data_IF_648241709667
#
_entry.id   IF_648241709667
#
_cell.length_a   1.000
_cell.length_b   1.000
_cell.length_c   1.000
_cell.angle_alpha   90.00
_cell.angle_beta   90.00
_cell.angle_gamma   90.00
#
_symmetry.space_group_name_H-M   'P 1'
#
loop_
_entity.id
_entity.type
_entity.pdbx_description
1 polymer ?
#
# COMPACT_ATOMS: atom_id res chain seq x y z
N UNK A 1 -45.45 9.95 -7.00
CA UNK A 1 -44.91 8.72 -7.78
C UNK A 1 -43.75 8.65 -7.00
N UNK A 2 -43.43 7.69 -6.01
CA UNK A 2 -42.39 7.28 -4.98
C UNK A 2 -40.91 7.23 -5.76
N UNK A 3 -39.35 8.06 -5.46
CA UNK A 3 -38.37 8.28 -6.28
C UNK A 3 -37.55 8.52 -4.56
N UNK A 4 -37.52 7.69 -4.15
CA UNK A 4 -36.49 7.64 -2.71
C UNK A 4 -35.49 6.99 -3.05
N UNK A 5 -34.60 7.82 -3.63
CA UNK A 5 -33.15 7.47 -4.00
C UNK A 5 -32.53 7.51 -2.44
N UNK A 6 -32.05 5.70 -2.37
CA UNK A 6 -31.24 6.19 -1.03
C UNK A 6 -30.21 7.07 -1.11
N UNK A 7 -29.65 7.62 -0.52
CA UNK A 7 -28.29 8.21 -0.38
C UNK A 7 -27.61 6.77 0.53
N UNK A 8 -26.60 6.64 -0.34
CA UNK A 8 -25.98 5.49 0.45
C UNK A 8 -25.24 6.03 1.29
N UNK A 9 -25.01 5.32 2.51
CA UNK A 9 -24.86 6.14 3.63
C UNK A 9 -22.87 5.55 3.66
N UNK A 10 -21.93 6.66 3.36
CA UNK A 10 -20.62 6.96 3.38
C UNK A 10 -20.56 5.87 4.71
N UNK A 11 -19.65 5.38 4.16
CA UNK A 11 -19.22 4.57 5.16
C UNK A 11 -17.64 4.38 5.84
N UNK A 12 -16.77 4.54 6.47
CA UNK A 12 -15.71 4.83 7.14
C UNK A 12 -14.43 4.70 6.12
N UNK A 13 -14.80 3.35 5.67
CA UNK A 13 -13.65 3.20 4.75
C UNK A 13 -13.51 4.60 3.18
N UNK A 14 -15.16 4.45 3.24
CA UNK A 14 -15.10 5.55 1.74
C UNK A 14 -14.55 6.84 2.04
N UNK A 15 -14.29 7.49 3.49
CA UNK A 15 -14.29 8.42 3.96
C UNK A 15 -12.39 8.17 3.45
N UNK A 16 -12.15 7.35 4.23
CA UNK A 16 -10.46 7.19 4.22
C UNK A 16 -10.36 7.33 2.61
N UNK A 17 -10.96 6.49 1.85
CA UNK A 17 -10.26 6.36 0.74
C UNK A 17 -10.37 8.07 0.22
N UNK A 18 -11.46 8.69 0.23
CA UNK A 18 -11.57 9.79 -0.40
C UNK A 18 -10.39 11.01 0.34
N UNK A 19 -10.24 10.62 1.77
CA UNK A 19 -9.02 11.47 2.57
C UNK A 19 -7.47 10.92 1.57
N UNK A 20 -7.38 10.04 1.16
CA UNK A 20 -5.92 9.70 0.48
C UNK A 20 -6.04 10.06 -0.95
N UNK A 21 -7.57 9.12 -1.72
CA UNK A 21 -7.01 9.69 -2.99
C UNK A 21 -8.17 11.07 -3.96
N UNK A 22 -8.52 11.63 -3.07
CA UNK A 22 -9.30 12.31 -3.31
C UNK A 22 -11.32 12.14 -3.47
N UNK A 23 -11.94 12.97 -4.31
CA UNK A 23 -12.89 12.72 -4.25
C UNK A 23 -13.58 13.36 -5.71
N UNK A 24 -14.02 12.63 -6.41
CA UNK A 24 -13.51 11.19 -6.67
C UNK A 24 -12.57 10.73 -6.83
N UNK A 25 -12.47 9.42 -6.30
CA UNK A 25 -11.39 8.63 -6.17
C UNK A 25 -10.99 8.00 -7.25
N UNK A 26 -9.64 7.87 -7.67
CA UNK A 26 -9.71 6.96 -9.15
C UNK A 26 -10.02 5.54 -9.01
N UNK A 27 -10.48 5.31 -10.56
CA UNK A 27 -10.17 3.83 -10.46
C UNK A 27 -9.20 2.83 -10.27
N UNK A 28 -9.34 1.85 -9.22
CA UNK A 28 -8.79 0.51 -9.33
C UNK A 28 -7.94 0.50 -10.80
N UNK A 29 -6.73 0.82 -10.50
CA UNK A 29 -5.16 0.43 -11.75
C UNK A 29 -4.17 0.11 -11.22
N UNK A 30 -4.29 -1.33 -10.26
CA UNK A 30 -2.67 -1.75 -9.92
C UNK A 30 -2.87 -2.75 -10.91
N UNK A 31 -1.55 -3.12 -11.29
CA UNK A 31 -1.45 -4.39 -11.91
C UNK A 31 -0.45 -5.07 -10.71
N UNK A 32 -1.40 -6.43 -9.90
CA UNK A 32 -1.09 -7.10 -9.21
C UNK A 32 0.52 -7.74 -9.36
N UNK A 33 0.58 -7.91 -10.23
CA UNK A 33 2.13 -9.03 -10.75
C UNK A 33 3.00 -8.09 -10.97
N UNK A 34 3.34 -6.66 -11.41
CA UNK A 34 3.96 -6.12 -11.16
C UNK A 34 4.18 -5.36 -10.08
N UNK A 35 3.20 -5.07 -8.89
CA UNK A 35 3.32 -4.97 -7.65
C UNK A 35 3.79 -5.84 -6.66
N UNK A 36 3.71 -7.07 -6.63
CA UNK A 36 4.29 -8.36 -6.25
C UNK A 36 5.95 -8.40 -6.43
N UNK A 37 6.48 -7.61 -8.03
CA UNK A 37 7.61 -7.74 -8.12
C UNK A 37 8.23 -6.80 -7.81
N UNK A 38 7.81 -5.26 -7.35
CA UNK A 38 8.31 -3.99 -6.97
C UNK A 38 8.20 -4.48 -5.24
N UNK A 39 7.18 -4.95 -4.65
CA UNK A 39 7.32 -5.56 -3.57
C UNK A 39 8.00 -6.31 -2.87
N UNK A 40 8.84 -7.17 -3.70
CA UNK A 40 10.00 -8.36 -3.55
C UNK A 40 11.25 -7.53 -3.82
N UNK A 41 11.55 -6.44 -4.26
CA UNK A 41 12.12 -5.72 -4.66
C UNK A 41 12.03 -4.95 -3.19
N UNK A 42 11.86 -4.20 -2.83
CA UNK A 42 11.58 -3.37 -1.50
C UNK A 42 11.80 -4.08 -0.49
N UNK A 43 11.52 -5.97 -0.77
CA UNK A 43 11.92 -6.24 0.69
C UNK A 43 13.02 -7.38 0.85
N UNK A 44 13.78 -6.75 -0.46
CA UNK A 44 15.13 -7.25 -1.11
C UNK A 44 14.95 -8.85 -0.76
N UNK A 45 14.18 -9.69 -1.63
CA UNK A 45 14.29 -10.69 -1.25
C UNK A 45 14.51 -11.90 -0.29
N UNK A 46 13.87 -10.61 0.82
CA UNK A 46 13.97 -12.08 2.23
C UNK A 46 12.69 -12.60 2.01
N UNK A 47 11.40 -12.27 1.82
CA UNK A 47 10.34 -13.19 1.58
C UNK A 47 9.78 -13.84 0.26
N UNK A 48 9.37 -14.64 0.69
CA UNK A 48 9.11 -15.43 -0.83
C UNK A 48 8.12 -14.77 -1.55
N UNK A 49 8.04 -15.08 -2.66
CA UNK A 49 7.08 -14.67 -3.81
C UNK A 49 5.76 -14.97 -3.76
N UNK A 50 5.49 -16.16 -3.12
CA UNK A 50 4.34 -17.15 -2.75
C UNK A 50 3.66 -15.96 -1.94
N UNK A 51 4.31 -15.68 -0.50
CA UNK A 51 3.93 -15.07 0.28
C UNK A 51 3.28 -13.46 0.08
N UNK A 52 4.08 -12.77 -0.84
CA UNK A 52 4.12 -11.68 -1.20
C UNK A 52 2.58 -11.62 -1.65
N UNK A 53 2.79 -12.65 -2.67
CA UNK A 53 1.68 -12.78 -3.24
C UNK A 53 0.23 -12.77 -2.69
N UNK A 54 -0.21 -13.77 -1.85
CA UNK A 54 -1.21 -14.05 -0.62
C UNK A 54 -1.62 -12.26 0.24
N UNK A 55 -0.48 -11.73 0.55
CA UNK A 55 -0.94 -10.85 0.80
C UNK A 55 -1.45 -9.67 -0.54
N UNK A 56 -0.87 -9.80 -1.70
CA UNK A 56 -1.07 -8.59 -2.72
C UNK A 56 -2.25 -8.83 -3.28
N UNK A 57 -2.76 -10.27 -3.36
CA UNK A 57 -3.97 -10.55 -3.53
C UNK A 57 -5.00 -10.31 -3.04
N UNK A 58 -4.94 -10.40 -1.30
CA UNK A 58 -5.85 -10.47 -0.51
C UNK A 58 -5.90 -8.16 -0.19
N UNK A 59 -4.82 -7.67 -0.36
CA UNK A 59 -5.00 -6.18 -0.58
C UNK A 59 -5.91 -5.29 -1.81
N UNK A 60 -5.65 -6.14 -3.08
CA UNK A 60 -6.04 -5.86 -4.36
C UNK A 60 -7.56 -5.89 -4.34
N UNK A 61 -7.65 -7.67 -3.73
CA UNK A 61 -9.51 -7.94 -3.55
C UNK A 61 -10.16 -6.49 -2.75
N UNK A 62 -9.58 -5.72 -2.34
CA UNK A 62 -9.94 -4.65 -1.05
C UNK A 62 -10.70 -3.16 -1.74
N UNK A 63 -11.11 -2.80 -1.48
CA UNK A 63 -12.01 -1.50 -1.65
C UNK A 63 -10.84 -0.12 -2.37
N UNK A 64 -9.63 -0.13 -1.76
CA UNK A 64 -8.56 0.80 -1.75
C UNK A 64 -8.36 0.74 -3.18
N UNK A 65 -8.51 1.86 -4.01
CA UNK A 65 -8.20 1.84 -5.48
C UNK A 65 -6.65 2.42 -5.67
N UNK A 66 -5.77 1.44 -5.05
CA UNK A 66 -4.37 1.34 -5.24
C UNK A 66 -3.99 1.54 -6.98
N UNK A 67 -3.04 2.48 -6.61
CA UNK A 67 -2.20 2.05 -7.87
C UNK A 67 -0.84 1.11 -7.36
N UNK A 68 -0.52 0.67 -9.26
CA UNK A 68 0.66 -0.52 -8.64
C UNK A 68 1.92 -0.27 -7.54
N UNK A 69 2.02 1.38 -7.42
CA UNK A 69 3.50 1.60 -6.61
C UNK A 69 2.79 1.72 -5.25
N UNK A 70 0.99 2.19 -5.00
CA UNK A 70 0.37 1.86 -4.14
C UNK A 70 0.29 0.62 -3.14
N UNK A 71 0.05 -0.29 -4.03
CA UNK A 71 -0.35 -1.78 -4.05
C UNK A 71 1.45 -2.31 -3.18
N UNK A 72 2.61 -1.88 -4.06
CA UNK A 72 3.83 -2.34 -3.64
C UNK A 72 3.97 -2.12 -2.07
N UNK A 73 4.12 -0.66 -2.14
CA UNK A 73 4.34 -0.22 -0.85
C UNK A 73 3.45 -0.76 0.80
N UNK A 74 2.09 -0.74 0.38
CA UNK A 74 1.32 -1.71 1.06
C UNK A 74 1.10 -2.93 1.79
N UNK A 75 1.59 -3.88 0.67
CA UNK A 75 2.24 -5.23 0.71
C UNK A 75 3.40 -5.24 1.43
N UNK A 76 4.26 -4.48 1.14
CA UNK A 76 5.95 -4.62 1.80
C UNK A 76 5.58 -4.11 3.55
N UNK A 77 4.96 -3.20 3.14
CA UNK A 77 4.53 -2.70 4.57
C UNK A 77 4.42 -3.61 5.72
N UNK A 78 3.25 -5.00 4.74
CA UNK A 78 2.66 -5.76 5.94
C UNK A 78 3.49 -6.91 6.71
N UNK A 79 4.71 -6.83 5.66
CA UNK A 79 5.98 -8.13 6.34
C UNK A 79 6.94 -6.95 6.85
N UNK A 80 7.11 -5.91 6.73
CA UNK A 80 7.59 -4.57 7.81
C UNK A 80 7.38 -4.58 8.74
N UNK A 81 6.02 -4.38 9.42
CA UNK A 81 5.34 -4.89 10.66
C UNK A 81 5.27 -6.44 11.56
N UNK A 82 5.59 -7.52 10.41
CA UNK A 82 5.77 -8.89 11.10
C UNK A 82 6.59 -8.95 11.82
N UNK A 83 6.32 -9.09 12.87
CA UNK A 83 7.83 -9.75 13.63
C UNK A 83 8.63 -10.52 13.73
N UNK A 84 7.80 -11.47 13.01
CA UNK A 84 8.72 -12.98 12.18
C UNK A 84 9.86 -12.21 11.29
N UNK A 85 9.38 -11.49 10.52
CA UNK A 85 10.22 -10.66 9.39
C UNK A 85 11.17 -9.64 9.77
N UNK A 86 10.75 -9.01 11.00
CA UNK A 86 11.66 -8.11 11.90
C UNK A 86 13.00 -7.84 11.60
N UNK A 87 13.90 -8.79 12.10
CA UNK A 87 15.14 -8.81 12.13
C UNK A 87 16.17 -9.01 10.94
N UNK A 88 15.11 -9.68 10.36
CA UNK A 88 15.82 -10.04 8.44
C UNK A 88 15.67 -8.66 7.91
N UNK A 89 14.80 -7.71 7.60
CA UNK A 89 13.99 -6.19 7.03
C UNK A 89 15.31 -5.05 7.48
N UNK A 90 15.90 -5.31 8.21
CA UNK A 90 16.86 -3.94 8.71
C UNK A 90 17.38 -3.15 7.50
N UNK A 91 18.33 -4.14 6.15
CA UNK A 91 18.56 -3.23 5.33
C UNK A 91 17.47 -3.09 4.53
N UNK A 92 16.34 -3.77 4.07
CA UNK A 92 15.52 -3.74 3.31
C UNK A 92 14.35 -2.20 3.59
N UNK A 93 14.57 -1.99 5.15
CA UNK A 93 13.35 -1.02 5.12
C UNK A 93 14.20 0.42 4.66
N UNK A 94 15.63 0.25 5.08
CA UNK A 94 16.26 1.79 4.43
C UNK A 94 16.35 1.77 3.12
N UNK A 95 16.20 0.71 2.18
CA UNK A 95 15.75 0.99 0.69
C UNK A 95 14.96 1.00 0.29
N UNK A 96 13.95 0.71 1.32
CA UNK A 96 12.38 0.79 0.31
C UNK A 96 12.04 2.16 0.47
N UNK A 97 12.57 2.95 1.86
CA UNK A 97 11.98 4.23 2.16
C UNK A 97 12.85 5.26 1.12
N UNK A 98 14.35 4.84 0.72
CA UNK A 98 14.92 5.52 -0.61
C UNK A 98 13.85 5.63 -1.45
N UNK A 99 13.26 4.67 -1.99
CA UNK A 99 12.74 4.20 -3.20
C UNK A 99 11.36 4.44 -3.16
N UNK A 100 10.41 4.60 -2.06
CA UNK A 100 9.17 5.37 -1.55
C UNK A 100 9.22 6.69 -2.16
N UNK A 101 10.92 7.55 -1.51
CA UNK A 101 10.74 8.83 -1.65
C UNK A 101 10.94 9.37 -3.00
N UNK A 102 11.58 8.53 -3.68
CA UNK A 102 11.89 8.58 -5.65
C UNK A 102 10.26 8.74 -6.20
N UNK A 103 9.84 7.64 -5.49
CA UNK A 103 8.14 7.06 -5.96
C UNK A 103 7.10 8.60 -5.76
N UNK A 104 7.65 8.93 -4.48
CA UNK A 104 6.74 9.95 -3.89
C UNK A 104 6.89 11.42 -5.03
N UNK A 105 8.23 12.03 -5.26
CA UNK A 105 8.89 12.81 -6.16
C UNK A 105 8.37 12.67 -7.60
N UNK A 106 7.97 11.06 -7.87
CA UNK A 106 7.80 11.26 -9.36
C UNK A 106 5.74 11.21 -9.66
N UNK A 107 5.34 11.45 -7.99
CA UNK A 107 3.67 11.53 -8.21
C UNK A 107 3.26 9.95 -8.10
N UNK A 108 4.27 8.72 -8.07
CA UNK A 108 3.56 7.67 -8.34
C UNK A 108 3.05 6.91 -6.91
N UNK A 109 2.57 7.74 -5.69
CA UNK A 109 2.19 6.70 -4.87
C UNK A 109 1.48 8.19 -4.32
N UNK A 110 0.54 7.63 -3.47
CA UNK A 110 0.00 9.06 -2.55
C UNK A 110 0.20 9.31 -1.39
N UNK A 111 0.63 10.53 -1.06
CA UNK A 111 1.36 11.39 -0.26
C UNK A 111 0.49 10.51 1.22
N UNK A 112 -0.30 10.52 2.00
CA UNK A 112 -0.91 9.93 2.72
C UNK A 112 -0.29 8.60 3.00
N UNK A 113 0.04 7.75 2.10
CA UNK A 113 -0.14 6.09 2.36
C UNK A 113 1.76 6.60 2.53
N UNK A 114 2.98 7.52 1.96
CA UNK A 114 3.86 7.74 1.95
C UNK A 114 4.32 8.49 3.49
N UNK A 115 3.46 8.69 4.09
CA UNK A 115 3.57 9.66 5.52
C UNK A 115 3.00 8.27 6.80
N UNK A 116 2.66 7.57 6.26
CA UNK A 116 1.86 6.41 7.24
C UNK A 116 3.13 5.26 6.75
N UNK A 117 3.51 4.80 6.00
CA UNK A 117 4.53 4.13 5.23
C UNK A 117 5.68 4.54 6.34
N UNK A 118 6.31 5.62 6.12
CA UNK A 118 7.59 6.10 6.76
C UNK A 118 7.45 6.27 8.58
N UNK A 119 6.25 6.52 8.73
CA UNK A 119 6.00 6.55 10.24
C UNK A 119 6.07 5.65 11.23
N UNK A 120 5.67 4.26 10.15
CA UNK A 120 5.53 3.44 10.91
C UNK A 120 6.90 2.39 10.67
N UNK A 121 7.31 2.87 10.07
CA UNK A 121 9.44 1.84 9.50
C UNK A 121 9.78 2.85 10.80
N UNK A 122 9.68 3.86 10.49
CA UNK A 122 10.66 4.91 11.70
C UNK A 122 10.04 4.49 13.50
N UNK A 123 9.16 4.35 13.28
CA UNK A 123 8.64 3.39 15.03
C UNK A 123 9.29 1.69 15.07
N UNK A 124 9.61 1.03 14.03
CA UNK A 124 9.83 0.17 14.23
C UNK A 124 11.42 -0.77 14.68
N UNK A 125 11.76 0.72 13.83
CA UNK A 125 13.31 0.67 12.86
C UNK A 125 14.25 1.52 13.90
N UNK A 126 13.81 2.46 15.14
CA UNK A 126 14.44 3.06 15.88
C UNK A 126 15.08 2.51 16.95
#
# INVERSE_FOLDING_TARGET
>A
MFGFGSKKQESAMDQFIKAIYGDPPPAKRANLSAAIDLAGELLMGEVSEKEISIIGTKLESGPIPYSTHDLALSIALNFFKDPQYLPKLGMAQMMARMTMLEWFQENKVAPLLVKSFEDTLYKLYK
#
